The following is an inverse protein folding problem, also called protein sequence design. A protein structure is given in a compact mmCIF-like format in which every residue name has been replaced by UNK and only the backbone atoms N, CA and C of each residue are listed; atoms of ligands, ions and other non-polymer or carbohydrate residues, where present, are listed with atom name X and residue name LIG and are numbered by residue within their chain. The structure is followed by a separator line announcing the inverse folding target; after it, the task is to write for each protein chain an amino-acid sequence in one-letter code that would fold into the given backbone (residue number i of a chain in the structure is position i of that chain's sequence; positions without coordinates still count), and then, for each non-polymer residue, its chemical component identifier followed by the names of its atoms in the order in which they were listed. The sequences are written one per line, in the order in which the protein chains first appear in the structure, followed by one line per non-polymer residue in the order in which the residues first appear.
data_IF_376725605799
#
_entry.id   IF_376725605799
#
_cell.length_a   1.000
_cell.length_b   1.000
_cell.length_c   1.000
_cell.angle_alpha   90.00
_cell.angle_beta   90.00
_cell.angle_gamma   90.00
#
_symmetry.space_group_name_H-M   'P 1'
#
loop_
_entity.id
_entity.type
_entity.pdbx_description
1 polymer ?
#
# COMPACT_ATOMS: atom_id res chain seq x y z
N UNK A 1 44.45 -63.67 4.20
CA UNK A 1 45.00 -62.28 4.63
C UNK A 1 44.53 -61.41 3.69
N UNK A 2 43.66 -60.76 4.10
CA UNK A 2 43.33 -59.09 3.34
C UNK A 2 43.04 -58.19 4.35
N UNK A 3 43.98 -57.35 4.09
CA UNK A 3 44.12 -56.12 4.66
C UNK A 3 43.57 -54.68 4.44
N UNK A 4 42.96 -54.51 5.15
CA UNK A 4 41.39 -53.29 5.42
C UNK A 4 42.77 -52.14 5.26
N UNK A 5 42.55 -51.51 4.30
CA UNK A 5 42.67 -49.86 4.02
C UNK A 5 41.88 -48.48 4.63
N UNK A 6 41.68 -48.08 5.41
CA UNK A 6 40.95 -47.20 5.87
C UNK A 6 41.11 -45.80 4.75
N UNK A 7 39.61 -45.61 4.58
CA UNK A 7 39.76 -44.16 3.75
C UNK A 7 39.64 -43.22 4.74
N UNK A 8 39.81 -42.14 4.92
CA UNK A 8 39.42 -40.91 5.97
C UNK A 8 38.49 -39.67 5.06
N UNK A 9 37.36 -39.96 5.47
CA UNK A 9 36.27 -39.21 4.98
C UNK A 9 36.66 -37.38 5.14
N UNK A 10 36.41 -36.38 4.44
CA UNK A 10 37.15 -34.93 4.70
C UNK A 10 36.35 -34.50 5.86
N UNK A 11 36.98 -33.88 6.69
CA UNK A 11 36.23 -32.64 7.82
C UNK A 11 35.54 -31.63 7.35
N UNK A 12 34.41 -31.09 7.39
CA UNK A 12 33.67 -30.20 7.33
C UNK A 12 33.63 -28.69 8.41
N UNK A 13 34.05 -28.14 7.17
CA UNK A 13 34.60 -26.63 8.08
C UNK A 13 33.29 -25.97 8.61
N UNK A 14 33.47 -25.59 9.72
CA UNK A 14 32.44 -25.13 10.31
C UNK A 14 32.67 -23.65 10.38
N UNK A 15 31.73 -23.01 9.60
CA UNK A 15 31.41 -21.18 9.03
C UNK A 15 30.29 -21.09 10.47
N UNK A 16 31.36 -20.57 11.55
CA UNK A 16 30.90 -19.68 12.52
C UNK A 16 30.04 -18.23 11.95
N UNK A 17 28.57 -18.39 11.97
CA UNK A 17 28.00 -17.34 11.78
C UNK A 17 28.47 -16.39 13.04
N UNK A 18 29.07 -15.02 12.15
CA UNK A 18 29.66 -13.73 12.96
C UNK A 18 27.96 -13.28 13.95
N UNK A 19 28.30 -12.71 15.52
CA UNK A 19 26.44 -12.23 15.77
C UNK A 19 26.42 -10.82 14.76
N UNK A 20 25.14 -11.01 14.92
CA UNK A 20 24.28 -9.74 13.95
C UNK A 20 24.61 -8.79 15.27
N UNK A 21 25.16 -7.51 14.41
CA UNK A 21 24.82 -6.37 15.42
C UNK A 21 23.43 -5.82 15.85
N UNK A 22 23.42 -5.77 17.36
CA UNK A 22 22.21 -5.10 17.68
C UNK A 22 21.75 -3.58 16.63
N UNK A 23 20.02 -3.98 16.03
CA UNK A 23 19.48 -3.26 14.95
C UNK A 23 19.03 -2.29 15.55
N UNK A 24 19.80 -1.05 15.83
CA UNK A 24 19.37 -0.06 16.62
C UNK A 24 17.78 0.49 15.61
N UNK A 25 16.47 0.55 16.68
CA UNK A 25 15.24 0.42 16.20
C UNK A 25 14.70 2.01 15.39
N UNK A 26 15.40 3.18 16.33
CA UNK A 26 15.35 3.93 16.29
C UNK A 26 16.00 4.32 14.32
N UNK A 27 16.88 3.94 13.64
CA UNK A 27 17.12 4.04 12.16
C UNK A 27 16.14 3.86 10.95
N UNK A 28 15.21 2.76 11.43
CA UNK A 28 14.50 2.32 10.74
C UNK A 28 13.28 3.09 10.11
N UNK A 29 13.07 4.36 10.66
CA UNK A 29 11.79 4.95 10.49
C UNK A 29 12.42 6.75 10.50
N UNK A 30 13.00 7.06 9.91
CA UNK A 30 13.47 8.61 9.09
C UNK A 30 12.17 9.12 8.22
N UNK A 31 11.07 9.51 8.27
CA UNK A 31 10.43 10.25 7.61
C UNK A 31 10.91 11.73 7.96
N UNK A 32 11.43 12.13 6.52
CA UNK A 32 12.03 13.26 6.34
C UNK A 32 11.13 14.45 7.20
N UNK A 33 12.06 15.43 7.88
CA UNK A 33 10.82 16.13 8.64
C UNK A 33 9.92 16.72 7.81
N UNK A 34 10.29 17.10 6.51
CA UNK A 34 9.84 18.37 5.68
C UNK A 34 8.22 17.07 5.52
N UNK A 35 8.46 15.85 5.55
CA UNK A 35 7.42 15.11 4.61
C UNK A 35 6.49 14.77 6.28
N UNK A 36 6.93 14.60 7.43
CA UNK A 36 6.30 14.73 8.70
C UNK A 36 5.74 15.80 8.95
N UNK A 37 5.96 16.92 8.70
CA UNK A 37 5.23 18.67 9.10
C UNK A 37 4.33 18.30 7.48
N UNK A 38 4.41 18.17 6.33
CA UNK A 38 3.39 18.21 5.49
C UNK A 38 2.49 17.20 5.43
N UNK A 39 2.57 15.62 6.43
CA UNK A 39 1.42 14.95 6.57
C UNK A 39 0.80 15.63 7.46
N UNK A 40 1.55 16.52 8.75
CA UNK A 40 0.65 16.71 10.01
C UNK A 40 0.03 17.69 9.50
N UNK A 41 -0.07 18.60 8.19
CA UNK A 41 -0.84 20.10 7.91
C UNK A 41 -1.58 19.48 6.83
N UNK A 42 -1.34 17.96 6.21
CA UNK A 42 -2.92 17.47 5.91
C UNK A 42 -3.78 17.18 6.75
N UNK A 43 -3.38 16.13 7.98
CA UNK A 43 -4.28 15.90 8.99
C UNK A 43 -4.96 16.29 9.85
N UNK A 44 -4.40 17.92 9.74
CA UNK A 44 -4.44 19.11 10.56
C UNK A 44 -5.94 19.75 10.12
N UNK A 45 -6.00 19.83 8.40
CA UNK A 45 -6.90 20.52 7.59
C UNK A 45 -7.42 19.84 6.60
N UNK A 46 -8.23 18.48 6.68
CA UNK A 46 -8.62 17.86 5.92
C UNK A 46 -9.48 18.04 4.71
N UNK A 47 -10.72 19.31 5.33
CA UNK A 47 -11.68 19.75 4.41
C UNK A 47 -11.07 21.18 3.23
N UNK A 48 -9.53 21.50 3.53
CA UNK A 48 -8.61 22.28 2.33
C UNK A 48 -8.18 21.16 1.63
N UNK A 49 -7.94 20.13 1.87
CA UNK A 49 -7.51 18.96 1.21
C UNK A 49 -7.96 18.21 -0.05
N UNK A 50 -9.82 17.67 0.49
CA UNK A 50 -10.52 17.40 -0.05
C UNK A 50 -11.05 18.73 -1.01
N UNK A 51 -11.16 19.91 -0.25
CA UNK A 51 -11.42 20.81 -1.70
C UNK A 51 -10.36 21.11 -2.50
N UNK A 52 -9.03 21.24 -2.18
CA UNK A 52 -8.33 21.06 -3.69
C UNK A 52 -8.35 19.57 -4.53
N UNK A 53 -8.65 18.41 -3.55
CA UNK A 53 -8.70 17.08 -4.62
C UNK A 53 -9.65 17.33 -5.92
N UNK A 54 -11.00 18.20 -5.43
CA UNK A 54 -11.85 18.47 -6.22
C UNK A 54 -11.86 19.41 -7.17
N UNK A 55 -10.94 20.54 -6.74
CA UNK A 55 -10.32 21.37 -7.92
C UNK A 55 -9.22 20.84 -8.68
N UNK A 56 -8.57 20.05 -8.40
CA UNK A 56 -7.80 19.03 -9.22
C UNK A 56 -8.74 18.15 -10.36
N UNK A 57 -9.71 17.77 -9.50
CA UNK A 57 -10.60 16.71 -10.73
C UNK A 57 -11.02 17.78 -11.05
N UNK A 58 -11.66 18.98 -11.19
CA UNK A 58 -12.54 20.07 -12.06
C UNK A 58 -11.44 20.51 -13.02
N UNK A 59 -9.89 20.65 -13.07
CA UNK A 59 -9.20 21.15 -13.74
C UNK A 59 -8.35 20.02 -14.85
N UNK A 60 -9.02 18.62 -14.75
CA UNK A 60 -8.34 17.58 -15.42
C UNK A 60 -9.50 17.10 -16.12
N UNK A 61 -10.96 17.59 -15.76
CA UNK A 61 -12.15 17.20 -15.81
C UNK A 61 -12.03 16.07 -17.42
N UNK A 62 -11.67 16.82 -18.43
CA UNK A 62 -11.75 16.23 -19.90
C UNK A 62 -10.79 15.20 -19.85
N UNK A 63 -9.70 15.19 -19.47
CA UNK A 63 -8.73 14.07 -19.54
C UNK A 63 -9.18 12.64 -18.56
N UNK A 64 -10.71 13.01 -17.77
CA UNK A 64 -10.23 11.53 -17.48
C UNK A 64 -11.20 10.70 -17.65
N UNK A 65 -10.97 9.57 -17.56
CA UNK A 65 -12.42 8.21 -17.98
C UNK A 65 -13.57 8.33 -17.62
N UNK A 66 -14.19 8.28 -18.28
CA UNK A 66 -15.99 8.35 -17.58
C UNK A 66 -16.32 7.14 -16.15
N UNK A 67 -15.51 6.13 -15.79
CA UNK A 67 -15.37 5.11 -15.09
C UNK A 67 -14.58 4.54 -14.59
N UNK A 68 -14.14 3.99 -13.51
CA UNK A 68 -13.25 3.27 -13.22
C UNK A 68 -14.09 1.74 -13.43
N UNK A 69 -12.71 0.85 -14.45
CA UNK A 69 -13.41 -0.23 -15.02
C UNK A 69 -12.99 -1.54 -14.09
N UNK A 70 -13.74 -2.23 -13.58
CA UNK A 70 -13.34 -3.63 -12.93
C UNK A 70 -12.09 -3.70 -11.76
N UNK A 71 -11.90 -1.94 -11.03
CA UNK A 71 -10.68 -2.47 -9.85
C UNK A 71 -10.73 -3.48 -8.87
N UNK A 72 -9.49 -3.51 -9.04
CA UNK A 72 -9.45 -4.72 -7.88
C UNK A 72 -8.99 -4.26 -6.68
N UNK A 73 -9.42 -4.90 -5.64
CA UNK A 73 -9.03 -4.51 -3.97
C UNK A 73 -8.65 -5.80 -3.75
N UNK A 74 -6.87 -5.95 -3.10
CA UNK A 74 -6.80 -6.79 -2.17
C UNK A 74 -7.01 -6.39 -1.06
N UNK A 75 -7.19 -7.52 -0.24
CA UNK A 75 -7.35 -6.72 1.24
C UNK A 75 -6.74 -8.55 1.86
N UNK A 76 -7.58 -8.93 3.30
CA UNK A 76 -7.09 -9.48 4.08
C UNK A 76 -6.45 -8.86 5.46
N UNK A 77 -6.17 -10.31 5.82
CA UNK A 77 -4.87 -9.65 7.51
C UNK A 77 -4.10 -9.39 7.44
N UNK A 78 -2.81 -8.34 7.87
CA UNK A 78 -1.44 -8.18 7.86
C UNK A 78 -0.89 -9.29 8.31
N UNK A 79 0.32 -9.11 7.18
CA UNK A 79 1.25 -10.50 6.81
C UNK A 79 0.10 -12.40 6.34
N UNK A 80 -0.34 -11.95 5.26
CA UNK A 80 -1.27 -12.92 4.65
C UNK A 80 -0.48 -13.10 3.60
N UNK A 81 0.13 -12.11 3.07
CA UNK A 81 1.20 -12.26 1.82
C UNK A 81 0.38 -11.31 0.18
N UNK A 82 -0.73 -10.02 1.09
CA UNK A 82 -0.91 -9.06 0.88
C UNK A 82 -0.07 -7.64 -0.46
N UNK A 83 0.88 -8.03 0.20
CA UNK A 83 2.23 -6.87 -0.54
C UNK A 83 2.84 -7.82 -1.77
N UNK A 84 3.17 -9.27 -1.87
CA UNK A 84 3.55 -9.45 -2.96
C UNK A 84 2.86 -9.92 -3.98
N UNK A 85 1.06 -10.15 -3.64
CA UNK A 85 -0.01 -10.20 -4.65
C UNK A 85 0.13 -8.56 -4.93
N UNK A 86 -0.04 -7.85 -4.55
CA UNK A 86 0.07 -6.31 -5.08
C UNK A 86 1.24 -6.03 -5.81
N UNK A 87 2.60 -6.36 -5.46
CA UNK A 87 3.77 -6.64 -6.97
C UNK A 87 3.62 -6.81 -7.97
N UNK A 88 3.06 -8.75 -7.81
CA UNK A 88 2.82 -9.12 -9.08
C UNK A 88 1.91 -9.07 -9.78
N UNK A 89 0.48 -7.61 -9.48
CA UNK A 89 -0.61 -7.50 -10.21
C UNK A 89 -0.10 -6.08 -10.53
N UNK A 90 0.66 -5.24 -10.13
CA UNK A 90 1.15 -4.03 -10.40
C UNK A 90 2.53 -4.28 -11.85
N UNK A 91 2.47 -5.27 -11.37
CA UNK A 91 4.03 -5.27 -12.37
C UNK A 91 3.40 -5.32 -13.74
N UNK A 92 1.43 -5.51 -14.16
CA UNK A 92 1.17 -5.74 -15.22
C UNK A 92 1.38 -4.35 -15.90
N UNK A 93 1.41 -4.26 -17.23
CA UNK A 93 1.28 -2.59 -18.17
C UNK A 93 0.10 -2.37 -18.49
N UNK A 94 -0.98 -3.13 -18.00
CA UNK A 94 -2.48 -2.10 -18.04
C UNK A 94 -2.85 -1.48 -16.30
N UNK A 95 -2.28 -1.68 -15.43
CA UNK A 95 -2.44 -1.63 -13.97
C UNK A 95 -1.67 -0.07 -13.23
N UNK A 96 -2.46 0.62 -13.06
CA UNK A 96 -2.10 1.59 -11.95
C UNK A 96 -2.37 1.58 -10.30
N UNK A 97 -1.52 1.84 -9.68
CA UNK A 97 -1.64 1.63 -8.07
C UNK A 97 -0.98 2.83 -7.92
N UNK A 98 -1.36 3.23 -6.22
CA UNK A 98 -0.10 4.07 -5.51
C UNK A 98 1.08 3.26 -5.14
N UNK A 99 1.89 4.25 -4.79
CA UNK A 99 3.32 3.84 -5.03
C UNK A 99 4.09 4.67 -4.04
N UNK A 100 4.91 4.58 -3.43
CA UNK A 100 5.54 5.06 -2.04
C UNK A 100 5.78 6.91 -2.50
N UNK A 101 5.70 7.22 -2.94
CA UNK A 101 6.26 8.67 -3.87
C UNK A 101 4.77 9.55 -4.22
N UNK A 102 3.67 8.78 -3.42
CA UNK A 102 2.58 9.24 -3.17
C UNK A 102 1.96 10.05 -2.27
N UNK A 103 2.79 9.55 -1.27
CA UNK A 103 3.10 10.29 0.13
C UNK A 103 3.80 11.58 0.22
N UNK A 104 3.33 12.87 0.95
CA UNK A 104 1.37 12.38 1.85
C UNK A 104 0.64 13.43 0.94
N UNK A 105 1.08 13.65 -0.42
CA UNK A 105 0.48 14.33 -2.02
C UNK A 105 -1.10 13.62 -2.37
N UNK A 106 -1.80 12.49 -1.50
CA UNK A 106 -2.70 11.76 -1.96
C UNK A 106 -3.70 12.42 -2.69
N UNK A 107 -4.48 13.61 -2.12
CA UNK A 107 -5.58 13.98 -2.77
C UNK A 107 -5.57 15.24 -3.65
N UNK A 108 -4.58 15.32 -4.25
CA UNK A 108 -3.51 15.74 -5.36
C UNK A 108 -2.97 14.82 -6.55
N UNK A 109 -3.24 13.49 -6.90
CA UNK A 109 -2.36 12.77 -7.91
C UNK A 109 -1.77 13.03 -8.91
N UNK A 110 -2.41 13.88 -9.65
CA UNK A 110 -2.20 14.60 -10.86
C UNK A 110 -1.30 15.60 -10.79
N UNK A 111 -1.75 16.57 -10.30
CA UNK A 111 -0.62 17.54 -9.89
C UNK A 111 0.91 17.47 -9.28
N UNK A 112 0.38 16.31 -8.05
CA UNK A 112 1.73 16.09 -7.52
C UNK A 112 2.59 15.11 -7.93
N UNK A 113 2.04 14.35 -8.79
CA UNK A 113 2.38 13.33 -9.96
C UNK A 113 3.21 13.91 -11.44
N UNK A 114 2.48 15.24 -11.69
CA UNK A 114 3.49 16.40 -12.57
C UNK A 114 4.85 16.78 -11.79
N UNK A 115 4.46 17.21 -10.73
CA UNK A 115 5.81 18.13 -9.95
C UNK A 115 6.75 16.31 -9.38
N UNK A 116 6.38 15.41 -9.55
CA UNK A 116 7.39 14.58 -9.36
C UNK A 116 7.99 13.74 -10.65
N UNK A 117 7.48 13.66 -11.42
CA UNK A 117 7.71 12.92 -12.57
C UNK A 117 9.11 12.77 -13.12
N UNK A 118 9.83 14.30 -13.00
CA UNK A 118 11.29 13.91 -13.44
C UNK A 118 12.07 13.48 -12.21
N UNK A 119 11.64 13.04 -11.16
CA UNK A 119 12.01 12.53 -10.23
C UNK A 119 13.13 11.63 -10.43
N UNK A 120 14.90 11.60 -10.09
CA UNK A 120 15.20 10.59 -10.24
C UNK A 120 15.27 9.57 -9.83
N UNK A 121 15.35 8.24 -10.12
CA UNK A 121 15.17 6.69 -9.51
C UNK A 121 16.22 6.82 -8.86
N UNK A 122 15.71 6.38 -7.42
CA UNK A 122 15.92 6.34 -6.03
C UNK A 122 16.69 4.50 -6.59
N UNK A 123 18.28 4.22 -5.44
CA UNK A 123 18.50 2.96 -5.29
C UNK A 123 17.22 2.20 -4.74
N UNK A 124 16.97 0.85 -4.82
CA UNK A 124 16.01 0.05 -4.27
C UNK A 124 16.82 0.19 -3.03
N UNK A 125 15.88 0.19 -1.48
CA UNK A 125 16.53 0.37 -0.26
C UNK A 125 15.32 -1.40 0.45
N UNK A 126 15.26 -1.51 1.52
CA UNK A 126 14.87 -2.72 2.28
C UNK A 126 13.70 -2.13 2.84
N UNK A 127 12.76 -2.69 2.93
CA UNK A 127 11.48 -1.78 2.79
C UNK A 127 11.49 -1.74 5.11
N UNK A 128 10.80 -1.30 5.79
CA UNK A 128 11.10 -1.00 7.05
C UNK A 128 10.66 -2.49 7.74
N UNK A 129 9.69 -3.06 7.19
CA UNK A 129 9.64 -4.43 7.81
C UNK A 129 10.45 -5.40 8.12
N UNK A 130 11.93 -5.14 7.21
CA UNK A 130 13.06 -6.24 7.14
C UNK A 130 12.64 -7.50 7.14
N UNK A 131 11.79 -7.67 5.82
CA UNK A 131 11.56 -9.33 5.48
C UNK A 131 12.49 -9.57 3.86
N UNK A 132 13.00 -8.84 3.40
CA UNK A 132 14.22 -8.81 1.97
C UNK A 132 13.22 -8.08 0.97
N UNK A 133 12.34 -7.52 0.90
CA UNK A 133 11.35 -7.08 0.02
C UNK A 133 12.34 -5.58 -0.50
N UNK A 134 12.69 -5.64 -1.12
CA UNK A 134 13.60 -4.22 -1.83
C UNK A 134 12.51 -2.94 -2.36
N UNK A 135 12.05 -2.24 -2.06
CA UNK A 135 11.17 -0.99 -2.51
C UNK A 135 12.02 0.37 -2.86
N UNK A 136 11.58 0.53 -3.98
CA UNK A 136 12.22 2.41 -4.34
C UNK A 136 10.93 3.10 -4.30
N UNK A 137 10.58 4.68 -4.77
CA UNK A 137 9.54 5.55 -4.58
C UNK A 137 8.23 4.66 -5.85
N UNK A 138 8.83 4.20 -6.72
CA UNK A 138 7.65 3.93 -7.75
C UNK A 138 6.86 2.47 -7.59
N UNK A 139 7.27 1.46 -6.23
CA UNK A 139 7.65 0.33 -5.92
C UNK A 139 5.78 0.55 -5.10
N UNK A 140 4.70 -0.53 -5.30
CA UNK A 140 3.20 -0.15 -5.10
C UNK A 140 3.44 -0.35 -3.40
N UNK A 141 2.36 0.48 -3.42
CA UNK A 141 1.87 0.49 -1.42
C UNK A 141 0.70 1.38 -1.23
N UNK A 142 -0.28 0.13 -0.19
CA UNK A 142 -1.19 0.27 0.56
C UNK A 142 -1.25 2.09 1.51
N UNK A 143 -1.29 3.05 0.39
CA UNK A 143 -1.95 4.54 0.87
C UNK A 143 -3.14 4.91 1.23
N UNK A 144 -4.11 4.60 0.99
CA UNK A 144 -5.42 4.83 0.45
C UNK A 144 -5.94 4.90 2.12
N UNK A 145 -5.33 4.79 3.19
CA UNK A 145 -5.88 4.78 4.18
C UNK A 145 -6.24 6.33 4.81
N UNK A 146 -5.33 7.26 4.46
CA UNK A 146 -4.99 9.07 4.60
C UNK A 146 -6.48 9.58 3.97
N UNK A 147 -7.01 8.87 3.12
CA UNK A 147 -8.66 9.08 2.34
C UNK A 147 -9.24 8.76 3.09
N UNK A 148 -9.70 7.60 3.76
CA UNK A 148 -10.44 7.24 4.62
C UNK A 148 -10.64 7.70 6.28
N UNK A 149 -9.77 7.52 6.30
CA UNK A 149 -9.29 8.92 7.86
C UNK A 149 -10.04 10.05 7.52
N UNK A 150 -9.76 10.50 6.39
CA UNK A 150 -10.23 12.09 5.86
C UNK A 150 -11.64 12.43 5.95
N UNK A 151 -12.15 11.25 5.49
CA UNK A 151 -13.86 11.34 5.28
C UNK A 151 -14.70 10.52 6.19
N UNK A 152 -14.10 9.50 7.17
CA UNK A 152 -14.66 8.72 7.85
C UNK A 152 -13.57 9.12 9.59
N UNK A 153 -14.52 9.86 10.18
CA UNK A 153 -13.98 10.94 11.50
C UNK A 153 -13.61 9.23 12.02
N UNK A 154 -14.41 8.64 12.63
CA UNK A 154 -14.24 7.08 13.49
C UNK A 154 -13.60 6.04 12.84
N UNK A 155 -12.62 6.33 11.57
CA UNK A 155 -12.27 5.41 11.39
C UNK A 155 -11.00 4.53 12.36
N UNK A 156 -10.37 3.70 12.36
CA UNK A 156 -9.96 3.33 13.73
C UNK A 156 -9.90 3.50 15.21
N UNK A 157 -11.75 4.20 15.34
CA UNK A 157 -11.95 3.97 16.58
C UNK A 157 -12.49 2.89 16.77
N UNK A 158 -11.84 2.02 17.97
CA UNK A 158 -11.61 0.52 18.33
C UNK A 158 -13.65 0.19 19.16
N UNK A 159 -13.66 1.63 19.39
CA UNK A 159 -15.05 1.34 20.46
C UNK A 159 -16.39 1.54 18.95
N UNK A 160 -16.07 1.68 17.86
CA UNK A 160 -16.77 1.73 16.78
C UNK A 160 -17.05 0.61 15.87
N UNK A 161 -17.77 0.28 15.02
CA UNK A 161 -17.98 -0.90 14.28
C UNK A 161 -16.97 0.00 13.26
N UNK A 162 -16.08 -0.91 12.74
CA UNK A 162 -15.02 -0.47 11.31
C UNK A 162 -15.92 -1.07 10.18
N UNK A 163 -17.14 -1.69 9.72
CA UNK A 163 -17.61 -2.49 8.54
C UNK A 163 -18.36 -1.45 7.84
N UNK A 164 -18.24 -1.11 6.85
CA UNK A 164 -18.73 -0.70 6.18
C UNK A 164 -19.64 -1.37 4.84
N UNK A 165 -20.80 -1.55 5.27
CA UNK A 165 -21.88 -2.75 3.79
C UNK A 165 -22.42 -1.89 3.14
N UNK A 166 -23.06 -2.21 2.11
CA UNK A 166 -23.99 -2.21 1.13
C UNK A 166 -24.99 -1.06 1.27
N UNK A 167 -25.25 -0.80 2.37
CA UNK A 167 -26.28 0.11 3.36
C UNK A 167 -25.54 1.73 3.82
N UNK A 168 -24.44 1.35 4.08
CA UNK A 168 -23.69 2.20 4.18
C UNK A 168 -23.33 3.46 2.97
N UNK A 169 -23.53 4.79 3.40
CA UNK A 169 -23.10 6.35 2.61
C UNK A 169 -22.39 7.19 3.04
N UNK A 170 -21.54 7.37 2.00
CA UNK A 170 -21.07 8.51 2.10
C UNK A 170 -20.85 9.48 0.66
N UNK A 171 -22.15 10.17 0.40
CA UNK A 171 -22.05 10.62 -1.31
C UNK A 171 -20.27 11.75 -1.28
N UNK A 172 -19.66 12.35 -0.58
CA UNK A 172 -19.17 13.36 -0.76
C UNK A 172 -17.84 12.10 -0.45
N UNK A 173 -17.59 11.11 -0.43
CA UNK A 173 -16.59 10.19 -0.35
C UNK A 173 -16.66 9.75 -1.70
N UNK A 174 -17.82 8.98 -1.74
CA UNK A 174 -18.22 7.79 -2.73
C UNK A 174 -17.77 9.14 -4.18
N UNK A 175 -18.02 10.09 -4.39
CA UNK A 175 -17.29 10.80 -5.73
C UNK A 175 -16.15 11.10 -5.39
N UNK A 176 -15.33 11.94 -4.17
CA UNK A 176 -14.19 11.66 -4.35
C UNK A 176 -13.30 10.51 -4.35
N UNK A 177 -13.79 9.82 -4.14
CA UNK A 177 -12.74 8.05 -3.74
C UNK A 177 -13.17 7.78 -5.69
N UNK A 178 -14.10 7.98 -6.06
CA UNK A 178 -14.22 7.28 -7.62
C UNK A 178 -13.49 8.41 -8.64
N UNK A 179 -13.42 10.05 -8.66
CA UNK A 179 -12.80 10.73 -8.82
C UNK A 179 -11.23 10.40 -9.11
N UNK A 180 -10.79 10.36 -7.41
CA UNK A 180 -9.09 10.19 -6.98
C UNK A 180 -8.66 8.68 -7.78
N UNK A 181 -9.65 7.47 -8.03
CA UNK A 181 -8.79 6.29 -8.71
C UNK A 181 -8.67 6.87 -10.26
N UNK A 182 -9.55 7.88 -10.88
CA UNK A 182 -9.57 8.00 -11.99
C UNK A 182 -8.69 8.91 -12.39
N UNK A 183 -7.98 10.05 -11.28
CA UNK A 183 -6.75 10.85 -11.27
C UNK A 183 -5.99 9.97 -11.35
N UNK A 184 -5.42 8.95 -10.41
CA UNK A 184 -4.41 8.31 -10.17
C UNK A 184 -4.20 7.58 -11.77
N UNK A 185 -5.27 6.88 -12.25
CA UNK A 185 -5.17 6.06 -13.39
C UNK A 185 -4.64 6.91 -14.77
N UNK A 186 -4.91 8.20 -14.50
CA UNK A 186 -4.64 9.16 -15.55
C UNK A 186 -3.05 9.71 -15.55
N UNK A 187 -2.43 10.11 -13.97
CA UNK A 187 -0.97 10.14 -13.59
C UNK A 187 -0.39 9.05 -13.81
N UNK A 188 -0.54 7.74 -13.90
CA UNK A 188 -0.24 6.30 -14.27
C UNK A 188 -0.13 6.11 -15.64
N UNK A 189 -1.17 6.71 -16.52
CA UNK A 189 -1.64 6.31 -18.06
C UNK A 189 -1.67 4.80 -18.02
N UNK A 190 -2.81 4.22 -16.99
CA UNK A 190 -3.10 3.16 -16.83
C UNK A 190 -4.54 3.03 -17.01
N UNK A 191 -4.95 1.65 -16.97
CA UNK A 191 -6.39 1.29 -17.56
C UNK A 191 -6.98 1.13 -16.36
N UNK A 192 -6.51 0.00 -15.77
CA UNK A 192 -6.94 -0.31 -14.37
C UNK A 192 -6.07 -0.41 -13.07
N UNK A 193 -7.51 -0.28 -12.07
CA UNK A 193 -7.04 0.60 -10.62
C UNK A 193 -6.75 -1.63 -10.07
N UNK A 194 -5.40 -1.19 -8.97
CA UNK A 194 -5.11 -2.31 -7.60
C UNK A 194 -4.84 -1.50 -6.90
N UNK A 195 -5.64 -1.74 -5.63
CA UNK A 195 -4.98 -1.34 -4.26
C UNK A 195 -5.12 -2.30 -3.77
N UNK A 196 -4.26 -1.80 -2.30
CA UNK A 196 -4.60 -2.88 -1.30
C UNK A 196 -4.33 -1.95 -0.10
N UNK A 197 -5.44 -2.88 0.80
CA UNK A 197 -5.85 -2.55 2.15
C UNK A 197 -6.09 -3.45 3.29
N UNK A 198 -5.83 -3.60 4.44
CA UNK A 198 -6.40 -4.34 5.34
C UNK A 198 -7.17 -4.50 5.80
N UNK A 199 -8.02 -3.22 5.93
CA UNK A 199 -9.24 -2.26 6.01
C UNK A 199 -10.39 -2.80 4.68
N UNK A 200 -9.97 -2.81 3.77
CA UNK A 200 -10.84 -3.09 2.86
C UNK A 200 -11.54 -4.56 3.25
N UNK A 201 -11.33 -5.53 3.88
CA UNK A 201 -11.93 -6.54 4.39
C UNK A 201 -13.60 -6.24 4.94
N UNK A 202 -13.35 -5.27 5.96
CA UNK A 202 -14.59 -4.30 6.36
C UNK A 202 -15.19 -3.56 5.89
N UNK A 203 -14.61 -3.40 4.42
CA UNK A 203 -15.04 -2.45 3.74
C UNK A 203 -15.91 -3.35 2.09
N UNK A 204 -15.74 -4.35 2.10
CA UNK A 204 -15.91 -5.17 0.87
C UNK A 204 -17.51 -4.62 0.52
N UNK A 205 -18.48 -4.21 0.90
CA UNK A 205 -19.60 -4.02 0.72
C UNK A 205 -20.36 -2.63 0.18
N UNK A 206 -19.12 -2.10 0.95
CA UNK A 206 -19.06 -0.24 0.75
C UNK A 206 -18.67 -0.33 -0.67
N UNK A 207 -17.02 -0.83 -0.78
CA UNK A 207 -16.37 -0.91 -2.26
C UNK A 207 -17.31 -1.24 -3.30
N UNK A 208 -18.12 -2.90 -3.60
CA UNK A 208 -19.01 -2.81 -4.22
C UNK A 208 -20.04 -2.14 -4.25
N UNK A 209 -20.50 -1.22 -3.33
CA UNK A 209 -21.72 -0.44 -3.67
C UNK A 209 -21.04 0.57 -4.81
N UNK A 210 -20.07 1.13 -4.31
CA UNK A 210 -19.14 2.52 -5.07
C UNK A 210 -18.56 2.07 -6.26
N UNK A 211 -17.75 0.53 -7.09
CA UNK A 211 -17.89 -0.38 -7.93
C UNK A 211 -18.45 -1.41 -7.84
N UNK A 212 -19.52 -1.33 -8.55
CA UNK A 212 -20.36 -2.84 -8.99
C UNK A 212 -20.05 -3.84 -9.29
N UNK A 213 -18.69 -3.55 -10.54
CA UNK A 213 -17.48 -4.15 -11.33
C UNK A 213 -16.46 -4.92 -10.73
N UNK A 214 -16.22 -4.61 -9.39
CA UNK A 214 -15.17 -4.36 -8.64
C UNK A 214 -14.69 -5.70 -8.59
N UNK A 215 -13.47 -6.15 -8.25
CA UNK A 215 -12.59 -7.93 -7.76
C UNK A 215 -12.15 -7.67 -6.45
N UNK A 216 -12.46 -8.66 -6.37
CA UNK A 216 -11.36 -8.63 -4.85
C UNK A 216 -10.80 -10.19 -4.54
N UNK A 217 -9.62 -9.32 -3.95
CA UNK A 217 -8.56 -10.44 -3.69
C UNK A 217 -8.19 -11.28 -2.09
N UNK A 218 -8.36 -12.04 -1.74
CA UNK A 218 -8.19 -11.82 -0.27
C UNK A 218 -7.27 -13.06 -0.15
N UNK A 219 -6.34 -12.99 0.21
CA UNK A 219 -5.33 -13.88 1.05
C UNK A 219 -6.13 -15.16 1.77
N UNK A 220 -6.00 -15.69 1.90
CA UNK A 220 -5.83 -16.58 3.06
C UNK A 220 -4.55 -17.63 3.42
N UNK A 221 -4.71 -17.08 4.80
CA UNK A 221 -3.14 -17.75 5.40
C UNK A 221 -3.69 -18.49 6.83
N UNK A 222 -3.45 -19.70 7.04
CA UNK A 222 -3.33 -20.54 8.39
C UNK A 222 -3.04 -19.63 9.89
N UNK A 223 -4.41 -19.58 10.46
CA UNK A 223 -4.27 -18.48 11.77
C UNK A 223 -2.94 -18.61 12.31
N UNK A 224 -2.50 -19.94 12.57
CA UNK A 224 -1.72 -20.12 13.56
C UNK A 224 -0.21 -19.36 13.25
N UNK A 225 0.09 -19.96 11.72
CA UNK A 225 1.05 -18.69 11.08
C UNK A 225 1.03 -17.17 10.75
N UNK A 226 0.25 -17.07 10.41
CA UNK A 226 -0.11 -15.59 10.67
C UNK A 226 0.12 -14.76 12.20
N UNK A 227 -0.25 -14.93 13.65
CA UNK A 227 -0.13 -14.84 14.98
C UNK A 227 0.99 -15.12 15.24
N UNK A 228 2.33 -16.05 15.15
CA UNK A 228 3.32 -16.31 14.85
C UNK A 228 3.94 -15.51 14.17
N UNK A 229 3.41 -14.64 12.75
CA UNK A 229 4.43 -13.79 11.87
C UNK A 229 3.81 -12.21 12.69
N UNK A 230 3.09 -11.86 13.30
CA UNK A 230 2.72 -10.83 13.59
C UNK A 230 3.87 -10.71 15.21
N UNK A 231 3.89 -11.93 15.82
CA UNK A 231 4.43 -11.44 17.49
C UNK A 231 6.20 -11.43 17.15
N UNK A 232 6.61 -11.80 15.33
CA UNK A 232 7.95 -11.53 15.52
C UNK A 232 8.44 -10.20 14.39
N UNK A 233 7.26 -9.28 14.56
CA UNK A 233 7.49 -7.65 14.05
C UNK A 233 7.05 -6.73 15.05
N UNK A 234 6.81 -7.16 15.82
CA UNK A 234 5.88 -6.49 17.43
C UNK A 234 7.22 -6.97 18.76
#
# INVERSE_FOLDING_TARGET
MTTATQTTAPKAESTKQKPMAPVNIDESFQVPWSVHALSGLISGWPGLWKWLGNLETTSCREQLADKVDRPIFISGIARSGSTILLEVLASHADVGTHQYRDFPMLYTPVWWGQATEKQAQSLPVERAHGDGIMVTPQSPEAMEEVLWMGFFANAHNPEQSQVLDHNSSNPAFEQFYGDHVRKLLLTRKRSRYVSKGNYNLSRIGYLQKIFPDAKFVVPIRHPVHHIASLMKQH
#
